data_IF_924538674207
#
_entry.id   IF_924538674207
#
_cell.length_a   1.000
_cell.length_b   1.000
_cell.length_c   1.000
_cell.angle_alpha   90.00
_cell.angle_beta   90.00
_cell.angle_gamma   90.00
#
_symmetry.space_group_name_H-M   'P 1'
#
loop_
_entity.id
_entity.type
_entity.pdbx_description
1 polymer ?
#
# COMPACT_ATOMS: atom_id res chain seq x y z
N UNK A 1 -5.30 11.61 6.00
CA UNK A 1 -5.80 9.82 6.18
C UNK A 1 -6.13 9.95 7.42
N UNK A 2 -5.12 8.85 7.86
CA UNK A 2 -5.35 8.76 9.54
C UNK A 2 -5.23 9.75 10.56
N UNK A 3 -5.00 10.55 10.12
CA UNK A 3 -5.39 12.38 10.98
C UNK A 3 -6.63 12.38 10.76
N UNK A 4 -6.88 12.42 9.44
CA UNK A 4 -8.53 12.80 9.15
C UNK A 4 -9.20 12.23 9.77
N UNK A 5 -8.87 10.90 9.43
CA UNK A 5 -10.04 9.76 10.38
C UNK A 5 -10.02 10.11 11.78
N UNK A 6 -9.11 10.22 12.33
CA UNK A 6 -8.77 10.31 14.07
C UNK A 6 -9.92 11.65 14.03
N UNK A 7 -9.55 12.99 13.06
CA UNK A 7 -10.66 13.83 14.26
C UNK A 7 -12.03 14.08 13.41
N UNK A 8 -12.80 12.61 12.66
CA UNK A 8 -13.51 12.57 12.73
C UNK A 8 -14.55 12.01 13.73
N UNK A 9 -13.34 11.22 15.06
CA UNK A 9 -13.57 10.84 16.02
C UNK A 9 -13.64 9.16 16.09
N UNK A 10 -13.02 8.64 14.98
CA UNK A 10 -13.14 7.13 14.57
C UNK A 10 -11.81 6.80 16.00
N UNK A 11 -12.28 6.01 16.80
CA UNK A 11 -11.53 4.86 17.87
C UNK A 11 -11.45 4.00 17.19
N UNK A 12 -10.23 3.06 17.59
CA UNK A 12 -10.05 1.87 17.27
C UNK A 12 -7.90 1.68 16.72
N UNK A 13 -7.57 3.08 16.30
CA UNK A 13 -6.00 3.38 16.11
C UNK A 13 -5.71 3.33 17.11
N UNK A 14 -5.06 2.67 17.66
CA UNK A 14 -4.04 2.22 19.23
C UNK A 14 -2.35 2.69 18.66
N UNK A 15 -1.78 2.28 17.85
CA UNK A 15 -0.52 2.58 17.36
C UNK A 15 -0.68 3.04 15.25
N UNK A 16 0.39 4.08 15.47
CA UNK A 16 0.85 4.40 13.63
C UNK A 16 2.32 4.16 13.76
N UNK A 17 2.85 2.83 13.13
CA UNK A 17 3.68 2.48 12.87
C UNK A 17 4.52 3.03 11.56
N UNK A 18 4.87 3.61 11.71
CA UNK A 18 6.24 4.74 10.29
C UNK A 18 6.87 4.01 9.48
N UNK A 19 6.70 3.30 8.39
CA UNK A 19 8.60 2.59 8.40
C UNK A 19 9.56 3.82 7.52
N UNK A 20 10.45 3.15 7.21
CA UNK A 20 11.26 4.05 6.92
C UNK A 20 11.71 5.75 7.02
N UNK A 21 11.05 5.87 8.56
CA UNK A 21 11.29 6.94 9.46
C UNK A 21 12.15 7.78 10.23
N UNK A 22 13.12 6.18 10.67
CA UNK A 22 13.81 6.60 12.15
C UNK A 22 14.56 7.54 11.60
N UNK A 23 15.22 7.91 10.23
CA UNK A 23 16.15 9.57 10.42
C UNK A 23 15.28 10.41 10.55
N UNK A 24 14.21 10.70 10.39
CA UNK A 24 13.05 11.91 10.00
C UNK A 24 13.18 12.21 11.83
N UNK A 25 13.43 11.54 12.56
CA UNK A 25 13.15 11.58 14.72
C UNK A 25 14.00 13.04 14.52
N UNK A 26 14.43 13.10 14.22
CA UNK A 26 16.00 14.88 14.46
C UNK A 26 15.46 15.76 13.91
N UNK A 27 14.96 15.27 12.41
CA UNK A 27 14.47 16.19 11.92
C UNK A 27 13.87 17.74 12.35
N UNK A 28 13.94 19.03 11.98
CA UNK A 28 13.24 19.56 12.37
C UNK A 28 11.81 20.30 12.09
N UNK A 29 11.71 19.79 10.49
CA UNK A 29 10.46 20.37 9.84
C UNK A 29 9.64 18.61 10.36
N UNK A 30 9.95 17.81 10.26
CA UNK A 30 9.28 16.88 10.85
C UNK A 30 8.80 16.70 12.05
N UNK A 31 9.71 17.14 13.13
CA UNK A 31 8.85 17.40 14.67
C UNK A 31 7.65 18.62 14.71
N UNK A 32 7.83 19.46 13.58
CA UNK A 32 7.30 20.46 13.35
C UNK A 32 6.25 20.31 12.97
N UNK A 33 6.12 19.54 11.98
CA UNK A 33 4.76 18.69 11.32
C UNK A 33 4.22 17.82 12.03
N UNK A 34 4.81 17.20 13.31
CA UNK A 34 4.10 16.00 14.03
C UNK A 34 3.45 16.60 14.91
N UNK A 35 4.06 17.58 15.69
CA UNK A 35 3.32 19.04 16.84
C UNK A 35 2.32 19.30 16.55
N UNK A 36 1.84 19.30 15.32
CA UNK A 36 0.63 19.98 15.13
C UNK A 36 -0.19 19.12 14.82
N UNK A 37 0.07 17.54 15.20
CA UNK A 37 -1.19 16.68 14.28
C UNK A 37 -1.68 16.13 16.31
N UNK A 38 -2.98 15.78 15.72
CA UNK A 38 -3.66 15.35 17.25
C UNK A 38 -3.19 13.81 17.28
N UNK A 39 -3.01 12.92 16.53
CA UNK A 39 -2.87 11.68 16.74
C UNK A 39 -1.44 12.06 17.71
N UNK A 40 -0.39 12.60 17.70
CA UNK A 40 0.56 12.74 18.43
C UNK A 40 0.73 13.10 19.87
N UNK A 41 -0.42 13.68 20.16
CA UNK A 41 -0.51 14.36 21.61
C UNK A 41 -0.36 12.86 22.20
N UNK A 42 -0.20 13.33 23.60
CA UNK A 42 -0.47 12.78 24.89
C UNK A 42 -1.58 12.17 25.25
N UNK A 43 -1.74 10.89 25.21
CA UNK A 43 -3.23 9.91 25.50
C UNK A 43 -3.70 9.83 24.05
N UNK A 44 -3.42 10.49 22.87
CA UNK A 44 -3.43 9.62 22.15
C UNK A 44 -3.21 8.51 20.93
N UNK A 45 -3.33 8.16 19.74
CA UNK A 45 -2.72 7.42 19.18
C UNK A 45 -0.98 7.32 19.17
N UNK A 46 -0.10 6.30 19.48
CA UNK A 46 0.87 5.95 19.70
C UNK A 46 1.49 5.93 18.86
N UNK A 47 2.81 6.88 18.31
CA UNK A 47 3.31 7.39 16.80
C UNK A 47 5.34 6.74 16.88
N UNK A 48 5.11 5.74 16.41
CA UNK A 48 6.04 5.35 16.20
C UNK A 48 7.14 5.06 15.06
N UNK A 49 8.00 5.08 14.60
CA UNK A 49 9.45 5.90 13.39
C UNK A 49 10.04 4.61 13.81
N UNK A 50 10.03 4.11 12.10
CA UNK A 50 10.78 2.88 12.33
C UNK A 50 11.78 2.87 11.41
N UNK A 51 13.42 2.27 11.25
CA UNK A 51 13.68 1.78 10.04
C UNK A 51 13.32 1.09 8.78
N UNK A 52 14.26 0.55 8.02
CA UNK A 52 13.71 0.02 7.06
C UNK A 52 13.44 -0.88 7.52
N UNK A 53 12.29 -2.05 7.51
CA UNK A 53 12.25 -3.71 8.21
C UNK A 53 11.67 -4.39 6.92
N UNK A 54 11.84 -5.95 7.12
CA UNK A 54 11.40 -6.65 5.92
C UNK A 54 9.38 -6.36 5.71
N UNK A 55 8.82 -6.92 4.90
CA UNK A 55 7.39 -6.25 5.13
C UNK A 55 7.04 -7.35 6.05
N UNK A 56 6.55 -8.50 5.63
CA UNK A 56 6.11 -9.56 5.80
C UNK A 56 6.70 -10.08 8.16
N UNK A 57 7.64 -9.90 7.98
CA UNK A 57 7.99 -9.69 10.02
C UNK A 57 7.12 -8.80 10.38
N UNK A 58 6.91 -7.78 9.69
CA UNK A 58 6.40 -6.26 10.33
C UNK A 58 5.13 -6.25 9.92
N UNK A 59 4.34 -6.89 9.29
CA UNK A 59 2.90 -7.43 9.22
C UNK A 59 2.44 -7.91 10.19
N UNK A 60 3.12 -8.98 10.50
CA UNK A 60 2.90 -10.13 11.35
C UNK A 60 3.04 -9.82 12.90
N UNK A 61 3.89 -8.62 12.75
CA UNK A 61 4.57 -8.09 14.55
C UNK A 61 3.36 -7.09 14.80
N UNK A 62 3.35 -6.28 13.96
CA UNK A 62 3.32 -4.39 14.31
C UNK A 62 1.77 -4.04 13.28
N UNK A 63 1.15 -4.50 12.49
CA UNK A 63 0.68 -4.37 12.08
C UNK A 63 -0.78 -4.99 11.77
N UNK A 64 -1.97 -4.29 11.80
CA UNK A 64 -3.38 -5.19 11.50
C UNK A 64 -3.81 -4.37 10.47
N UNK A 65 -3.80 -3.20 9.70
CA UNK A 65 -4.09 -2.32 8.84
C UNK A 65 -2.98 -1.73 8.41
N UNK A 66 -2.68 -1.52 7.02
CA UNK A 66 -1.83 -1.01 6.10
C UNK A 66 -2.15 0.10 5.43
N UNK A 67 -1.43 0.87 5.43
CA UNK A 67 -1.95 2.36 4.60
C UNK A 67 -0.64 2.83 3.78
N UNK A 68 -1.05 2.85 2.16
CA UNK A 68 0.23 3.63 1.40
C UNK A 68 -0.40 4.30 0.72
N UNK A 69 0.52 5.57 0.59
CA UNK A 69 0.13 6.09 -0.58
C UNK A 69 1.33 6.43 -1.93
N UNK A 70 1.32 6.48 -2.57
CA UNK A 70 1.99 6.02 -4.04
C UNK A 70 1.96 7.44 -4.78
N UNK A 71 3.55 7.94 -5.20
CA UNK A 71 4.09 8.66 -5.98
C UNK A 71 4.54 8.29 -7.49
N UNK A 72 4.13 8.05 -8.51
CA UNK A 72 4.60 7.61 -10.10
C UNK A 72 5.24 6.25 -9.44
N UNK A 73 4.72 5.19 -8.83
CA UNK A 73 4.85 4.03 -8.60
C UNK A 73 3.76 3.36 -8.22
N UNK A 74 3.22 2.79 -9.91
CA UNK A 74 2.44 2.20 -9.60
C UNK A 74 2.09 0.65 -9.18
N UNK A 75 3.31 0.03 -9.17
CA UNK A 75 2.96 -1.08 -8.63
C UNK A 75 4.32 -1.48 -7.59
N UNK A 76 3.86 -1.86 -6.22
CA UNK A 76 4.46 -2.18 -5.06
C UNK A 76 4.63 -3.47 -4.58
N UNK A 77 5.84 -3.99 -4.80
CA UNK A 77 5.41 -5.38 -4.51
C UNK A 77 5.19 -5.57 -3.15
N UNK A 78 5.31 -4.59 -1.68
CA UNK A 78 4.92 -5.28 -0.65
C UNK A 78 3.20 -5.34 -0.53
N UNK A 79 2.67 -4.27 -1.56
CA UNK A 79 1.22 -4.62 -1.63
C UNK A 79 0.84 -6.02 -2.05
N UNK A 80 1.07 -6.55 -3.00
CA UNK A 80 1.35 -7.86 -3.41
C UNK A 80 1.43 -9.28 -2.13
N UNK A 81 2.39 -8.49 -1.48
CA UNK A 81 2.60 -9.25 0.22
C UNK A 81 1.68 -9.19 0.87
N UNK A 82 0.94 -8.06 1.05
CA UNK A 82 -0.15 -7.65 1.94
C UNK A 82 -1.54 -8.30 1.44
N UNK A 83 -1.40 -8.25 0.14
CA UNK A 83 -3.04 -8.79 -0.58
C UNK A 83 -2.93 -10.08 -0.18
N UNK A 84 -1.53 -10.96 -0.30
CA UNK A 84 -1.46 -12.62 -0.30
C UNK A 84 -1.53 -12.82 1.14
N UNK A 85 -1.27 -12.20 1.86
CA UNK A 85 -1.58 -12.32 3.21
C UNK A 85 -2.89 -12.14 3.82
N UNK A 86 -3.62 -11.49 3.06
CA UNK A 86 -4.93 -10.94 3.92
C UNK A 86 -5.04 -10.20 4.28
N UNK A 87 -4.11 -8.89 4.59
CA UNK A 87 -3.93 -7.82 5.55
C UNK A 87 -4.68 -6.49 4.36
N UNK A 88 -5.50 -6.14 5.27
CA UNK A 88 -6.38 -4.86 4.51
C UNK A 88 -5.32 -4.03 4.12
N UNK A 89 -5.16 -3.48 2.99
CA UNK A 89 -4.43 -2.66 1.95
C UNK A 89 -5.31 -1.21 1.71
N UNK A 90 -5.08 -0.23 2.23
CA UNK A 90 -5.61 1.02 2.02
C UNK A 90 -4.81 2.02 1.18
N UNK A 91 -4.77 2.44 -0.47
CA UNK A 91 -3.94 2.62 -1.57
C UNK A 91 -4.22 3.43 -2.18
N UNK A 92 -3.62 4.05 -2.79
CA UNK A 92 -3.83 4.91 -4.23
C UNK A 92 -3.53 4.26 -5.71
N UNK A 93 -3.31 2.93 -5.76
CA UNK A 93 -2.10 2.38 -6.98
C UNK A 93 -2.89 2.15 -7.76
N UNK A 94 -3.13 3.26 -8.83
CA UNK A 94 -4.26 2.74 -9.72
C UNK A 94 -3.97 1.10 -10.34
N UNK A 95 -2.56 0.68 -10.60
CA UNK A 95 -2.91 -0.84 -11.01
C UNK A 95 -3.19 -1.91 -10.50
N UNK A 96 -3.37 -1.44 -9.54
CA UNK A 96 -4.06 -2.58 -8.28
C UNK A 96 -5.87 -2.12 -7.87
N UNK A 97 -6.30 -1.37 -8.05
CA UNK A 97 -7.79 -0.73 -7.99
C UNK A 97 -8.43 -1.38 -7.59
N UNK A 98 -8.70 -2.90 -8.57
CA UNK A 98 -9.28 -4.00 -8.49
C UNK A 98 -9.63 -4.49 -6.83
N UNK A 99 -8.60 -4.74 -6.53
CA UNK A 99 -8.04 -5.60 -4.65
C UNK A 99 -7.62 -4.29 -3.83
N UNK A 100 -7.88 -4.73 -2.39
CA UNK A 100 -7.39 -3.78 -1.25
C UNK A 100 -8.70 -2.87 -1.42
N UNK A 101 -8.28 -2.02 -0.35
CA UNK A 101 -9.50 -1.06 -0.32
C UNK A 101 -8.65 0.65 -0.85
N UNK A 102 -8.63 0.87 -2.55
CA UNK A 102 -8.40 1.95 -3.13
C UNK A 102 -9.23 2.71 -3.48
N UNK A 103 -8.36 4.07 -3.07
CA UNK A 103 -8.46 5.84 -3.41
C UNK A 103 -7.48 6.49 -4.41
N UNK A 104 -8.85 7.37 -5.02
CA UNK A 104 -8.00 8.04 -6.08
C UNK A 104 -7.08 9.27 -6.24
N UNK A 105 -5.93 8.90 -6.88
CA UNK A 105 -5.01 9.98 -6.61
C UNK A 105 -4.45 10.23 -5.44
N UNK A 106 -4.82 12.12 -5.11
CA UNK A 106 -4.55 12.54 -4.01
C UNK A 106 -5.81 12.55 -2.55
N UNK A 107 -6.59 12.20 -2.93
CA UNK A 107 -8.19 12.36 -2.24
C UNK A 107 -7.88 11.42 -0.73
N UNK A 108 -7.47 12.47 0.35
CA UNK A 108 -7.09 12.41 1.59
C UNK A 108 -8.45 11.37 1.90
N UNK A 109 -9.52 12.45 1.92
CA UNK A 109 -10.76 12.08 2.56
C UNK A 109 -11.65 10.77 1.92
N UNK A 110 -11.55 10.59 1.13
CA UNK A 110 -11.62 9.05 0.45
C UNK A 110 -11.32 8.12 0.90
N UNK A 111 -9.39 8.19 1.00
CA UNK A 111 -8.69 6.82 1.86
C UNK A 111 -8.86 6.99 3.64
N UNK A 112 -9.27 8.39 3.93
CA UNK A 112 -9.66 8.26 5.33
C UNK A 112 -11.65 7.29 5.36
N UNK A 113 -12.58 7.20 4.41
CA UNK A 113 -13.43 6.43 4.33
C UNK A 113 -12.92 4.81 4.58
N UNK A 114 -12.09 4.67 3.35
CA UNK A 114 -11.63 2.90 3.20
C UNK A 114 -11.17 2.85 4.25
N UNK A 115 -10.38 3.42 4.84
CA UNK A 115 -9.84 3.19 6.50
C UNK A 115 -10.87 3.07 7.49
N UNK A 116 -12.16 3.78 7.59
CA UNK A 116 -12.56 3.71 8.26
C UNK A 116 -13.84 2.06 8.38
N UNK A 117 -13.79 2.41 6.78
CA UNK A 117 -14.71 1.20 6.30
C UNK A 117 -13.73 -0.26 6.33
N UNK A 118 -12.47 -0.48 6.32
CA UNK A 118 -11.84 -1.08 6.67
C UNK A 118 -11.88 -1.71 7.65
N UNK A 119 -11.66 -0.80 9.17
CA UNK A 119 -11.72 -0.76 10.02
C UNK A 119 -12.74 -1.75 10.47
N UNK A 120 -13.74 -1.60 10.31
CA UNK A 120 -14.68 -1.85 10.75
C UNK A 120 -15.45 -3.38 9.86
N UNK A 121 -15.10 -3.51 8.60
CA UNK A 121 -15.72 -4.43 8.02
C UNK A 121 -14.66 -5.32 7.32
N UNK A 122 -13.45 -4.89 7.66
CA UNK A 122 -12.73 -6.33 7.03
C UNK A 122 -12.74 -8.33 6.80
N UNK A 123 -12.93 -7.93 8.34
CA UNK A 123 -12.93 -9.84 8.83
C UNK A 123 -14.55 -10.12 8.33
N UNK A 124 -15.61 -9.22 8.42
CA UNK A 124 -16.78 -9.53 7.65
C UNK A 124 -17.32 -10.20 6.10
N UNK A 125 -15.94 -9.39 5.57
CA UNK A 125 -15.82 -9.01 4.02
C UNK A 125 -14.38 -9.94 3.49
N UNK A 126 -14.23 -10.83 4.46
CA UNK A 126 -12.95 -11.34 4.20
C UNK A 126 -12.68 -12.01 2.61
N UNK A 127 -13.99 -12.92 2.75
CA UNK A 127 -14.12 -13.94 1.35
C UNK A 127 -14.05 -12.71 -0.15
N UNK A 128 -15.19 -11.90 0.22
CA UNK A 128 -14.93 -10.89 -0.92
C UNK A 128 -13.49 -9.90 -1.17
N UNK A 129 -12.61 -9.69 -0.32
CA UNK A 129 -11.59 -9.36 -0.59
C UNK A 129 -10.49 -10.39 -1.23
N UNK A 130 -10.52 -11.06 -0.51
CA UNK A 130 -9.97 -12.40 -0.94
C UNK A 130 -10.18 -12.88 -2.71
N UNK A 131 -11.27 -13.02 -2.84
CA UNK A 131 -11.56 -13.35 -4.46
C UNK A 131 -10.82 -12.08 -5.33
N UNK A 132 -11.04 -10.91 -4.74
CA UNK A 132 -10.47 -9.61 -5.74
C UNK A 132 -8.75 -9.70 -5.53
N UNK A 133 -8.92 -10.17 -4.51
CA UNK A 133 -6.79 -10.02 -4.16
C UNK A 133 -6.33 -10.85 -5.13
N UNK A 134 -7.08 -12.08 -5.49
CA UNK A 134 -6.47 -13.16 -5.98
C UNK A 134 -6.59 -13.16 -7.71
N UNK A 135 -7.83 -12.55 -8.19
CA UNK A 135 -7.62 -11.85 -9.86
C UNK A 135 -6.52 -10.86 -9.65
N UNK A 136 -6.26 -9.92 -8.98
CA UNK A 136 -5.01 -9.15 -9.16
C UNK A 136 -4.32 -9.91 -8.93
N UNK A 137 -3.74 -10.75 -7.95
CA UNK A 137 -2.29 -11.47 -7.87
C UNK A 137 -2.10 -12.26 -9.19
N UNK A 138 -2.83 -12.96 -9.65
CA UNK A 138 -3.01 -14.03 -10.73
C UNK A 138 -2.03 -12.80 -11.80
N UNK A 139 -2.29 -11.67 -12.52
CA UNK A 139 -1.46 -10.94 -13.35
C UNK A 139 -0.12 -10.89 -12.64
N UNK A 140 0.50 -10.89 -12.11
CA UNK A 140 1.51 -11.18 -11.56
C UNK A 140 2.61 -12.40 -11.43
N UNK A 141 1.73 -13.44 -11.03
CA UNK A 141 2.11 -14.92 -10.98
C UNK A 141 3.14 -15.24 -11.95
N UNK A 142 4.19 -15.84 -11.89
CA UNK A 142 5.31 -16.93 -12.53
C UNK A 142 4.39 -17.99 -13.11
N UNK A 143 2.85 -18.27 -13.11
CA UNK A 143 2.08 -19.30 -14.25
C UNK A 143 0.96 -18.13 -14.74
N UNK A 144 1.03 -16.83 -14.80
CA UNK A 144 0.66 -16.48 -16.30
C UNK A 144 1.21 -16.38 -17.36
N UNK A 145 0.48 -17.03 -18.11
CA UNK A 145 0.53 -17.55 -19.37
C UNK A 145 1.30 -15.67 -20.63
N UNK A 146 0.10 -15.22 -20.00
CA UNK A 146 0.35 -13.91 -20.74
C UNK A 146 1.82 -13.08 -20.36
N UNK A 147 2.29 -13.01 -19.26
CA UNK A 147 3.57 -12.81 -18.91
C UNK A 147 4.43 -13.57 -18.89
N UNK A 148 4.64 -14.64 -18.82
CA UNK A 148 5.43 -15.90 -19.92
C UNK A 148 5.62 -15.29 -21.12
N UNK A 149 4.61 -15.40 -22.12
CA UNK A 149 4.91 -15.08 -23.58
C UNK A 149 5.69 -13.44 -23.77
N UNK A 150 5.06 -12.93 -23.17
CA UNK A 150 5.47 -11.10 -22.92
C UNK A 150 7.11 -11.55 -22.80
N UNK A 151 7.50 -11.83 -21.42
CA UNK A 151 9.03 -12.07 -21.43
C UNK A 151 10.10 -12.37 -22.50
N UNK A 152 9.32 -13.78 -22.67
CA UNK A 152 9.94 -14.56 -23.56
C UNK A 152 10.35 -13.51 -25.40
N UNK A 153 9.12 -12.92 -25.83
CA UNK A 153 9.22 -12.08 -26.61
C UNK A 153 10.14 -11.01 -26.19
N UNK A 154 10.33 -10.40 -25.35
CA UNK A 154 11.37 -9.20 -25.15
C UNK A 154 12.47 -9.65 -24.83
N UNK A 155 13.10 -11.07 -24.29
CA UNK A 155 14.31 -11.83 -24.30
C UNK A 155 14.62 -12.22 -25.75
N UNK A 156 13.71 -12.78 -26.94
CA UNK A 156 14.02 -13.21 -28.07
C UNK A 156 14.48 -11.78 -28.83
N UNK A 157 13.56 -10.53 -28.40
CA UNK A 157 14.14 -9.16 -29.04
C UNK A 157 15.30 -8.44 -28.67
N UNK A 158 15.33 -8.52 -27.45
CA UNK A 158 17.17 -8.88 -27.06
C UNK A 158 18.01 -9.16 -27.67
N UNK A 159 18.26 -10.84 -27.82
CA UNK A 159 19.16 -11.74 -28.51
C UNK A 159 18.96 -11.10 -29.86
N UNK A 160 18.51 -10.90 -30.91
CA UNK A 160 17.99 -9.95 -32.13
C UNK A 160 18.27 -9.36 -32.37
N UNK A 161 18.85 -7.99 -31.41
CA UNK A 161 18.96 -6.76 -31.52
C UNK A 161 18.37 -5.94 -32.27
N UNK A 162 16.86 -5.95 -32.04
CA UNK A 162 15.90 -4.98 -32.50
C UNK A 162 16.04 -3.75 -32.17
N UNK A 163 16.20 -2.95 -32.64
CA UNK A 163 16.39 -1.56 -32.06
C UNK A 163 15.27 -0.92 -31.37
N UNK A 164 15.97 0.18 -30.36
CA UNK A 164 14.19 0.40 -29.26
C UNK A 164 13.12 1.24 -30.32
N UNK A 165 13.30 1.72 -31.64
CA UNK A 165 12.75 1.64 -32.49
C UNK A 165 11.15 0.54 -32.57
N UNK A 166 11.22 -0.42 -32.53
CA UNK A 166 10.16 -1.17 -32.38
C UNK A 166 9.74 -1.97 -31.22
N UNK A 167 10.10 -1.10 -30.34
CA UNK A 167 9.49 -1.07 -28.50
C UNK A 167 8.71 -0.10 -28.68
N UNK A 168 7.48 0.11 -28.88
CA UNK A 168 6.24 0.70 -28.80
C UNK A 168 5.25 0.44 -27.69
N UNK A 169 5.38 0.56 -26.48
CA UNK A 169 4.62 0.13 -25.23
C UNK A 169 3.27 0.94 -25.23
N UNK A 170 2.68 -0.21 -25.81
CA UNK A 170 1.27 0.32 -25.80
C UNK A 170 0.87 -0.22 -24.54
N UNK A 171 0.50 0.56 -23.25
CA UNK A 171 -0.01 0.60 -21.90
C UNK A 171 -1.70 0.63 -21.93
#
# INVERSE_FOLDING_TARGET
MIVDLVKRGGRGIGALNVMSSSHLIKNSYWKSIIKNLDIAKPGSTELRCHGRLPVIPTLAKHADVIVSHQWHNPLNYAYLDALYLQYPLIHNAEMLKDAGYYYPGFDIHAGADELEYAVKNHDANLEKYNDNSEVVLERYTIYNKGLIDLYAKLIHNLQYKKSSEDLSYEY
#
